data_IF_436988274320
#
_entry.id   IF_436988274320
#
_cell.length_a   1.000
_cell.length_b   1.000
_cell.length_c   1.000
_cell.angle_alpha   90.00
_cell.angle_beta   90.00
_cell.angle_gamma   90.00
#
_symmetry.space_group_name_H-M   'P 1'
#
loop_
_entity.id
_entity.type
_entity.pdbx_description
1 polymer ?
#
# COMPACT_ATOMS: atom_id res chain seq x y z
N UNK A 1 -7.95 -2.66 25.81
CA UNK A 1 -6.87 -3.95 25.16
C UNK A 1 -6.98 -3.52 23.99
N UNK A 2 -7.85 -3.04 22.55
CA UNK A 2 -7.60 -2.27 21.80
C UNK A 2 -6.51 -0.81 22.04
N UNK A 3 -7.42 0.17 22.70
CA UNK A 3 -7.28 1.25 23.21
C UNK A 3 -5.94 1.22 23.79
N UNK A 4 -5.60 0.53 24.43
CA UNK A 4 -4.20 0.37 25.64
C UNK A 4 -3.12 0.77 24.33
N UNK A 5 -3.37 -0.14 23.60
CA UNK A 5 -2.07 -0.88 22.29
C UNK A 5 -2.29 0.04 21.47
N UNK A 6 -3.41 1.38 20.86
CA UNK A 6 -3.12 2.24 20.77
C UNK A 6 -2.33 3.72 21.49
N UNK A 7 -2.18 3.88 22.62
CA UNK A 7 -1.79 4.54 23.52
C UNK A 7 0.03 4.42 23.56
N UNK A 8 -0.19 2.89 23.55
CA UNK A 8 1.19 2.33 23.80
C UNK A 8 1.90 3.12 22.43
N UNK A 9 1.51 2.32 21.53
CA UNK A 9 2.53 2.58 19.51
C UNK A 9 1.96 4.58 19.83
N UNK A 10 1.35 4.93 20.56
CA UNK A 10 1.33 6.65 20.08
C UNK A 10 2.30 7.25 21.08
N UNK A 11 2.70 6.99 22.48
CA UNK A 11 3.27 7.07 23.32
C UNK A 11 5.30 6.45 22.98
N UNK A 12 4.96 5.69 22.62
CA UNK A 12 6.55 5.13 21.88
C UNK A 12 6.93 6.00 21.26
N UNK A 13 6.01 6.05 19.65
CA UNK A 13 6.74 7.08 18.51
C UNK A 13 6.33 8.45 19.00
N UNK A 14 5.56 9.11 19.64
CA UNK A 14 5.98 10.67 20.07
C UNK A 14 7.48 10.71 20.82
N UNK A 15 7.70 9.87 21.86
CA UNK A 15 9.04 9.55 22.63
C UNK A 15 10.22 9.48 22.10
N UNK A 16 10.19 8.82 20.65
CA UNK A 16 11.32 8.50 19.59
C UNK A 16 11.50 9.44 18.99
N UNK A 17 10.25 10.34 18.47
CA UNK A 17 10.55 11.62 17.73
C UNK A 17 11.88 12.62 18.46
N UNK A 18 12.16 12.67 19.63
CA UNK A 18 12.67 13.96 20.19
C UNK A 18 14.08 13.10 19.62
N UNK A 19 14.54 11.83 19.64
CA UNK A 19 16.11 11.59 19.58
C UNK A 19 16.70 11.14 18.41
N UNK A 20 15.89 11.12 17.73
CA UNK A 20 15.70 10.59 15.92
C UNK A 20 15.94 11.25 15.02
N UNK A 21 17.44 11.18 14.62
CA UNK A 21 17.77 11.97 13.23
C UNK A 21 16.38 12.51 11.87
N UNK A 22 16.54 13.55 11.12
CA UNK A 22 15.20 13.40 10.31
C UNK A 22 14.81 11.95 9.47
N UNK A 23 16.51 12.06 8.82
CA UNK A 23 16.55 10.41 8.27
C UNK A 23 17.22 9.19 8.93
N UNK A 24 17.24 8.45 8.83
CA UNK A 24 17.89 7.40 9.28
C UNK A 24 19.16 6.87 8.36
N UNK A 25 20.05 6.53 9.03
CA UNK A 25 21.68 6.44 8.08
C UNK A 25 21.74 5.57 7.00
N UNK A 26 20.92 4.90 7.27
CA UNK A 26 20.49 3.69 6.30
C UNK A 26 18.60 3.78 6.20
N UNK A 27 17.80 3.06 5.13
CA UNK A 27 16.57 2.67 5.13
C UNK A 27 16.26 1.77 6.38
N UNK A 28 17.01 0.89 6.63
CA UNK A 28 16.80 -0.08 7.55
C UNK A 28 17.04 0.46 9.16
N UNK A 29 17.42 1.64 9.19
CA UNK A 29 17.30 1.96 10.56
C UNK A 29 16.36 3.68 10.02
N UNK A 30 15.16 3.59 11.22
CA UNK A 30 14.19 4.70 11.00
C UNK A 30 14.82 6.04 11.64
N UNK A 31 14.32 7.13 10.86
CA UNK A 31 14.30 8.61 11.62
C UNK A 31 12.94 9.16 11.47
N UNK A 32 13.04 10.53 11.87
CA UNK A 32 11.50 10.86 12.50
C UNK A 32 10.42 10.74 11.60
N UNK A 33 11.11 11.12 10.04
CA UNK A 33 10.26 11.05 9.02
C UNK A 33 9.52 9.50 8.93
N UNK A 34 10.20 8.67 9.14
CA UNK A 34 9.84 7.47 9.98
C UNK A 34 8.96 7.24 10.78
N UNK A 35 8.86 7.86 11.92
CA UNK A 35 7.71 7.84 13.02
C UNK A 35 6.97 9.17 12.67
N UNK A 36 7.04 9.98 12.13
CA UNK A 36 5.71 10.96 11.83
C UNK A 36 4.83 9.85 10.58
N UNK A 37 5.32 9.57 9.46
CA UNK A 37 4.97 8.41 8.82
C UNK A 37 4.31 7.34 9.73
N UNK A 38 4.43 7.19 10.72
CA UNK A 38 3.93 5.75 11.27
C UNK A 38 3.07 6.58 12.19
N UNK A 39 3.11 7.05 12.53
CA UNK A 39 1.96 7.99 13.23
C UNK A 39 0.72 8.26 12.73
N UNK A 40 0.67 9.41 11.19
CA UNK A 40 0.11 9.22 10.56
C UNK A 40 -0.54 8.45 9.90
N UNK A 41 -0.42 7.29 9.55
CA UNK A 41 -0.73 5.31 9.48
C UNK A 41 -1.65 5.25 10.59
N UNK A 42 -0.83 5.25 11.63
CA UNK A 42 -1.58 5.11 12.98
C UNK A 42 -2.92 5.71 13.42
N UNK A 43 -2.65 7.34 13.46
CA UNK A 43 -3.90 7.75 13.57
C UNK A 43 -4.76 7.43 12.10
N UNK A 44 -4.88 7.35 11.11
CA UNK A 44 -5.64 7.19 10.22
C UNK A 44 -6.67 5.75 10.29
N UNK A 45 -5.86 4.59 10.94
CA UNK A 45 -6.34 3.38 11.47
C UNK A 45 -7.20 3.72 12.61
N UNK A 46 -7.28 4.74 13.47
CA UNK A 46 -7.90 5.55 14.55
C UNK A 46 -8.90 6.14 14.12
N UNK A 47 -8.94 6.58 12.27
CA UNK A 47 -10.11 7.02 12.27
C UNK A 47 -10.03 9.12 12.82
N UNK A 48 -8.72 9.16 13.25
CA UNK A 48 -8.39 11.04 13.79
C UNK A 48 -7.51 11.01 12.21
N UNK A 49 -8.74 11.89 11.54
CA UNK A 49 -8.06 12.16 10.52
C UNK A 49 -7.47 13.72 10.67
N UNK A 50 -7.57 14.39 11.38
CA UNK A 50 -6.80 15.50 11.51
C UNK A 50 -5.49 15.40 12.01
N UNK A 51 -5.29 14.60 13.24
CA UNK A 51 -3.95 14.08 13.34
C UNK A 51 -3.24 13.39 12.60
N UNK A 52 -3.95 12.27 12.02
CA UNK A 52 -3.19 11.50 10.86
C UNK A 52 -2.59 13.04 9.91
N UNK A 53 -3.71 14.06 9.23
CA UNK A 53 -3.04 14.71 8.49
C UNK A 53 -1.85 15.71 9.03
N UNK A 54 -1.86 15.97 10.12
CA UNK A 54 -0.79 16.72 10.92
C UNK A 54 0.71 15.83 10.74
N UNK A 55 0.47 14.33 10.52
CA UNK A 55 1.63 13.92 10.78
C UNK A 55 2.25 13.21 9.43
N UNK A 56 1.05 13.08 8.49
CA UNK A 56 1.66 13.01 7.03
C UNK A 56 2.52 14.50 6.61
N UNK A 57 1.98 15.51 6.95
CA UNK A 57 2.79 16.71 6.34
C UNK A 57 4.19 16.72 7.24
N UNK A 58 4.51 16.25 8.51
CA UNK A 58 5.79 16.22 9.15
C UNK A 58 6.35 15.51 8.64
N UNK A 59 6.05 14.63 8.03
CA UNK A 59 6.95 13.21 7.56
C UNK A 59 7.41 13.49 5.97
N UNK A 60 6.22 14.47 5.27
CA UNK A 60 6.29 15.00 4.23
C UNK A 60 7.50 16.32 3.54
N UNK A 61 7.43 17.01 4.98
CA UNK A 61 8.48 18.31 5.73
C UNK A 61 9.80 17.38 4.97
N UNK A 62 10.27 16.39 5.88
CA UNK A 62 11.26 16.12 6.05
C UNK A 62 11.62 14.92 4.39
N UNK A 63 10.83 14.46 3.93
CA UNK A 63 10.99 13.87 2.34
C UNK A 63 9.89 13.51 2.04
N UNK A 64 9.84 14.11 0.76
CA UNK A 64 8.46 14.18 -0.31
C UNK A 64 8.75 13.57 -1.48
N UNK A 65 10.08 12.91 -1.56
CA UNK A 65 10.68 12.34 -2.88
C UNK A 65 9.30 11.62 -3.25
N UNK A 66 9.11 11.38 -4.96
CA UNK A 66 7.95 10.22 -5.40
C UNK A 66 9.07 9.37 -6.27
N UNK A 67 8.79 8.06 -6.87
CA UNK A 67 9.38 7.51 -7.83
C UNK A 67 8.88 7.99 -8.83
N UNK A 68 9.71 8.47 -9.92
CA UNK A 68 9.46 9.02 -11.05
C UNK A 68 9.27 7.33 -12.12
N UNK A 69 8.00 7.16 -12.28
CA UNK A 69 8.02 5.56 -12.67
C UNK A 69 7.70 5.94 -14.30
N UNK A 70 7.34 6.97 -14.47
CA UNK A 70 7.02 7.80 -16.13
C UNK A 70 8.58 7.43 -16.74
N UNK A 71 9.62 7.93 -16.37
CA UNK A 71 11.08 8.42 -16.90
C UNK A 71 11.07 6.78 -16.97
N UNK A 72 11.28 5.90 -15.79
CA UNK A 72 11.88 4.53 -15.39
C UNK A 72 11.26 3.86 -16.30
N UNK A 73 9.53 3.88 -16.94
CA UNK A 73 9.15 2.68 -17.89
C UNK A 73 9.63 3.59 -19.39
N UNK A 74 9.79 4.81 -19.35
CA UNK A 74 9.99 5.46 -20.67
C UNK A 74 12.05 4.44 -21.30
N UNK A 75 12.76 4.58 -20.17
CA UNK A 75 14.27 4.01 -20.27
C UNK A 75 14.47 2.91 -20.61
N UNK A 76 13.29 1.80 -19.89
CA UNK A 76 13.35 0.39 -19.89
C UNK A 76 11.94 -0.36 -20.76
N UNK A 77 11.45 0.61 -21.40
CA UNK A 77 10.14 -0.41 -22.57
C UNK A 77 10.62 -1.10 -23.83
N UNK A 78 11.97 -1.08 -24.04
CA UNK A 78 12.54 -1.46 -25.12
C UNK A 78 13.10 -3.62 -24.41
N UNK A 79 13.31 -3.15 -23.10
CA UNK A 79 13.51 -4.38 -22.69
C UNK A 79 12.36 -5.19 -22.10
N UNK A 80 10.93 -4.09 -21.84
CA UNK A 80 9.64 -4.86 -21.36
C UNK A 80 9.50 -5.23 -21.87
N UNK A 81 9.05 -4.77 -23.48
CA UNK A 81 8.50 -5.37 -24.53
C UNK A 81 9.08 -6.63 -24.66
N UNK A 82 10.08 -7.23 -24.52
CA UNK A 82 10.60 -8.00 -25.36
C UNK A 82 9.87 -9.35 -24.86
N UNK A 83 8.90 -10.43 -25.65
CA UNK A 83 8.68 -11.66 -25.26
C UNK A 83 9.25 -12.76 -25.04
N UNK A 84 8.60 -13.43 -23.98
CA UNK A 84 9.60 -14.65 -23.86
C UNK A 84 10.53 -14.45 -22.84
N UNK A 85 11.08 -13.70 -22.63
CA UNK A 85 12.09 -12.87 -21.69
C UNK A 85 11.29 -12.67 -20.34
N UNK A 86 11.98 -13.06 -19.17
CA UNK A 86 11.71 -11.99 -17.58
C UNK A 86 13.00 -11.61 -17.77
N UNK A 87 12.88 -10.14 -18.19
CA UNK A 87 13.99 -8.71 -18.41
C UNK A 87 14.18 -8.70 -16.82
N UNK A 88 15.26 -9.28 -15.89
CA UNK A 88 15.63 -8.71 -14.99
C UNK A 88 16.23 -6.92 -14.64
N UNK A 89 14.65 -6.59 -14.28
CA UNK A 89 14.87 -4.71 -13.88
C UNK A 89 15.14 -4.51 -12.96
N UNK A 90 16.05 -3.53 -12.78
CA UNK A 90 16.23 -3.07 -11.08
C UNK A 90 15.21 -2.53 -10.95
N UNK A 91 13.90 -2.74 -9.50
CA UNK A 91 13.09 -1.75 -9.60
C UNK A 91 14.14 -0.55 -8.83
N UNK A 92 13.45 0.77 -9.17
CA UNK A 92 13.99 1.95 -8.70
C UNK A 92 13.41 1.74 -6.68
N UNK A 93 12.39 0.56 -6.30
CA UNK A 93 12.35 0.41 -4.94
C UNK A 93 13.17 -0.61 -4.32
N UNK A 94 14.02 -0.21 -3.61
CA UNK A 94 14.40 -1.07 -2.92
C UNK A 94 15.22 -0.71 -1.50
N UNK A 95 16.40 -0.57 -1.18
CA UNK A 95 17.06 -0.51 0.41
C UNK A 95 17.51 1.19 -0.03
N UNK A 96 17.48 1.84 -1.36
CA UNK A 96 18.48 2.97 -1.69
C UNK A 96 17.14 4.06 -2.55
N UNK A 97 15.65 3.12 -2.28
CA UNK A 97 14.80 3.96 -2.88
C UNK A 97 14.42 5.33 -2.02
N UNK A 98 14.37 6.15 -3.22
CA UNK A 98 14.62 7.79 -2.58
C UNK A 98 13.10 8.29 -1.91
N UNK A 99 11.78 7.29 -2.26
CA UNK A 99 10.47 7.07 -1.88
C UNK A 99 10.19 6.48 -0.45
N UNK A 100 11.46 6.43 0.33
CA UNK A 100 11.39 5.52 1.76
C UNK A 100 11.55 6.30 2.80
N UNK A 101 10.90 6.32 3.99
CA UNK A 101 11.43 6.55 5.05
C UNK A 101 12.09 5.50 5.65
N UNK A 102 11.49 4.21 5.53
CA UNK A 102 12.31 3.48 5.94
C UNK A 102 11.87 1.92 5.69
N UNK A 103 12.44 0.93 5.07
CA UNK A 103 12.61 -0.38 4.52
C UNK A 103 12.07 -1.20 5.85
N UNK A 104 11.05 -1.95 5.36
CA UNK A 104 10.87 -3.76 5.90
C UNK A 104 10.66 -4.56 5.62
N UNK A 105 11.73 -5.66 4.96
CA UNK A 105 11.28 -6.73 4.14
C UNK A 105 11.12 -7.82 4.67
N UNK A 106 10.84 -8.83 4.41
CA UNK A 106 10.80 -10.35 4.92
C UNK A 106 11.84 -11.01 4.44
N UNK A 107 12.30 -12.46 4.63
CA UNK A 107 13.06 -13.15 4.72
C UNK A 107 13.08 -13.09 3.05
N UNK A 108 14.80 -13.43 2.17
CA UNK A 108 14.81 -13.60 0.62
C UNK A 108 13.91 -14.60 -0.28
N UNK A 109 13.40 -15.90 0.19
CA UNK A 109 12.87 -16.26 -0.11
C UNK A 109 11.22 -16.16 -0.91
N UNK A 110 11.11 -14.70 -0.42
CA UNK A 110 9.58 -14.35 -0.51
C UNK A 110 9.93 -12.79 -1.42
N UNK A 111 11.16 -12.24 -1.80
CA UNK A 111 11.44 -11.13 -1.92
C UNK A 111 11.87 -11.09 -3.51
N UNK A 112 11.55 -11.69 -4.30
CA UNK A 112 11.46 -11.83 -5.44
C UNK A 112 9.85 -11.63 -6.11
N UNK A 113 9.49 -10.62 -6.29
CA UNK A 113 8.28 -10.07 -7.14
C UNK A 113 8.29 -10.45 -8.27
N UNK A 114 9.47 -11.17 -9.12
CA UNK A 114 9.74 -11.73 -10.68
C UNK A 114 8.54 -13.17 -10.71
N UNK A 115 8.86 -13.77 -9.48
CA UNK A 115 8.37 -15.72 -9.81
C UNK A 115 7.22 -15.76 -8.77
N UNK A 116 6.97 -14.73 -7.91
CA UNK A 116 5.69 -15.45 -7.06
C UNK A 116 4.93 -14.64 -7.17
N UNK A 117 4.90 -13.52 -7.12
CA UNK A 117 3.67 -12.72 -6.92
C UNK A 117 2.91 -12.62 -8.55
N UNK A 118 1.93 -12.80 -8.49
CA UNK A 118 0.88 -12.59 -9.42
C UNK A 118 -0.44 -11.91 -9.32
N UNK A 119 -0.62 -11.28 -10.14
CA UNK A 119 -2.12 -10.77 -10.07
C UNK A 119 -3.04 -11.03 -10.91
N UNK A 120 -4.29 -11.51 -10.36
CA UNK A 120 -5.29 -11.54 -11.67
C UNK A 120 -5.98 -11.07 -12.81
N UNK A 121 -6.48 -11.29 -13.52
CA UNK A 121 -6.52 -10.00 -15.08
C UNK A 121 -8.23 -9.44 -14.07
N UNK A 122 -8.79 -9.50 -13.47
CA UNK A 122 -9.50 -8.69 -12.94
C UNK A 122 -9.09 -7.74 -12.13
N UNK A 123 -7.89 -8.39 -11.27
CA UNK A 123 -6.99 -7.23 -10.15
C UNK A 123 -6.61 -6.57 -10.95
N UNK A 124 -5.86 -6.44 -12.19
CA UNK A 124 -5.03 -6.03 -13.26
C UNK A 124 -5.62 -4.65 -14.10
N UNK A 125 -7.41 -4.95 -14.45
CA UNK A 125 -8.02 -4.31 -14.66
C UNK A 125 -8.41 -2.70 -13.60
N UNK A 126 -7.94 -3.11 -12.58
CA UNK A 126 -7.98 -2.17 -11.64
C UNK A 126 -6.89 -0.85 -11.47
N UNK A 127 -5.83 -1.18 -12.02
CA UNK A 127 -5.05 -0.08 -12.98
C UNK A 127 -5.49 0.70 -13.50
N UNK A 128 -4.76 2.19 -14.04
CA UNK A 128 -5.31 3.14 -14.70
C UNK A 128 -4.69 2.92 -16.07
N UNK A 129 -5.43 3.21 -17.22
CA UNK A 129 -4.61 3.30 -18.61
C UNK A 129 -3.60 4.31 -18.28
N UNK A 130 -2.20 3.66 -18.78
CA UNK A 130 -1.06 4.64 -18.86
C UNK A 130 -0.45 4.49 -17.59
N UNK A 131 -0.72 3.79 -16.32
CA UNK A 131 -0.05 3.23 -15.68
C UNK A 131 1.31 2.71 -16.01
N UNK A 132 2.63 2.96 -15.62
CA UNK A 132 3.87 3.14 -16.00
C UNK A 132 4.48 2.19 -14.59
N UNK A 133 3.88 2.68 -13.62
CA UNK A 133 3.97 1.46 -12.39
C UNK A 133 3.52 0.19 -13.04
N UNK A 134 2.64 0.18 -13.33
CA UNK A 134 1.99 -1.23 -13.57
C UNK A 134 2.28 -2.05 -14.76
N UNK A 135 2.71 -1.00 -15.99
CA UNK A 135 3.41 -1.43 -17.16
C UNK A 135 5.06 -2.28 -17.13
N UNK A 136 5.73 -1.49 -16.42
CA UNK A 136 7.18 -1.71 -15.42
C UNK A 136 6.94 -3.22 -14.72
N UNK A 137 6.12 -2.97 -14.38
CA UNK A 137 6.20 -4.71 -13.17
C UNK A 137 5.89 -5.68 -13.23
N UNK A 138 4.82 -5.48 -14.42
CA UNK A 138 3.62 -6.63 -14.34
C UNK A 138 3.79 -6.49 -16.02
N UNK A 139 3.65 -8.15 -16.28
CA UNK A 139 3.49 -8.53 -17.54
C UNK A 139 2.62 -9.99 -17.81
N UNK A 140 1.57 -9.64 -18.36
CA UNK A 140 0.82 -11.17 -18.55
C UNK A 140 1.01 -12.15 -19.22
N UNK A 141 0.30 -13.09 -18.62
CA UNK A 141 1.10 -14.70 -18.88
C UNK A 141 0.29 -15.58 -19.11
N UNK A 142 -0.19 -16.35 -20.22
CA UNK A 142 -0.86 -17.70 -20.05
C UNK A 142 -0.22 -18.88 -19.85
N UNK A 143 -0.78 -19.69 -18.91
CA UNK A 143 -0.06 -21.48 -18.42
C UNK A 143 -1.67 -22.31 -18.63
N UNK A 144 -1.58 -22.89 -19.67
CA UNK A 144 -2.62 -23.43 -19.58
C UNK A 144 -4.09 -22.83 -19.83
N UNK A 145 -5.34 -22.60 -19.36
CA UNK A 145 -6.45 -21.96 -19.54
C UNK A 145 -6.34 -20.95 -18.80
N UNK A 146 -5.31 -20.40 -17.47
CA UNK A 146 -5.13 -19.55 -16.97
C UNK A 146 -4.40 -18.53 -17.03
N UNK A 147 -5.05 -17.17 -17.42
CA UNK A 147 -4.34 -15.80 -18.03
C UNK A 147 -4.36 -15.09 -16.56
N UNK A 148 -2.96 -14.34 -16.19
CA UNK A 148 -2.79 -13.47 -15.17
C UNK A 148 -1.54 -12.61 -15.51
N UNK A 149 -1.16 -11.78 -14.57
CA UNK A 149 -0.03 -10.88 -14.94
C UNK A 149 1.05 -11.35 -13.54
N UNK A 150 2.00 -11.50 -13.97
CA UNK A 150 3.58 -11.68 -13.35
C UNK A 150 4.35 -10.71 -13.44
N UNK A 151 5.37 -10.41 -11.93
CA UNK A 151 5.88 -9.50 -11.81
C UNK A 151 7.27 -9.44 -12.56
N UNK A 152 7.86 -8.22 -13.19
CA UNK A 152 8.79 -8.40 -14.14
C UNK A 152 10.21 -7.88 -13.03
N UNK A 153 10.01 -7.43 -12.33
CA UNK A 153 11.19 -6.96 -11.63
C UNK A 153 11.46 -7.61 -10.37
N UNK A 154 13.49 -7.51 -10.20
CA UNK A 154 13.99 -8.14 -9.00
C UNK A 154 13.78 -7.06 -8.26
N UNK A 155 13.46 -7.16 -7.23
CA UNK A 155 13.72 -6.67 -6.05
C UNK A 155 12.73 -7.12 -4.42
N UNK A 156 12.88 -5.80 -3.36
CA UNK A 156 12.89 -6.57 -1.79
C UNK A 156 11.23 -5.54 -2.25
N UNK A 157 10.12 -7.10 -1.64
CA UNK A 157 8.87 -5.96 -1.38
C UNK A 157 9.28 -4.91 0.07
N UNK A 158 8.29 -3.59 0.22
CA UNK A 158 8.36 -2.95 1.34
C UNK A 158 7.27 -3.63 2.18
N UNK A 159 7.52 -4.69 2.56
CA UNK A 159 5.98 -5.21 3.56
C UNK A 159 5.09 -3.65 4.19
N UNK A 160 6.02 -3.65 5.08
CA UNK A 160 5.61 -3.08 6.42
C UNK A 160 6.58 -1.61 6.59
N UNK A 161 7.23 -1.06 5.68
CA UNK A 161 8.13 0.35 5.97
C UNK A 161 7.25 1.24 4.99
N UNK A 162 7.38 2.64 5.96
CA UNK A 162 6.62 3.78 5.05
C UNK A 162 7.48 4.47 4.03
N UNK A 163 6.50 4.58 2.95
CA UNK A 163 6.79 5.27 1.46
C UNK A 163 6.04 6.83 1.74
N UNK A 164 6.49 7.72 0.83
CA UNK A 164 5.91 9.09 0.48
C UNK A 164 4.53 8.73 0.18
N UNK A 165 4.84 8.54 -0.93
CA UNK A 165 3.70 7.89 -1.46
C UNK A 165 2.00 7.65 -0.89
N UNK A 166 2.48 6.93 0.20
CA UNK A 166 1.53 6.78 1.38
C UNK A 166 1.34 7.91 2.11
N UNK A 167 1.91 8.89 2.30
CA UNK A 167 1.49 10.12 3.12
C UNK A 167 1.22 10.95 2.61
N UNK A 168 1.39 10.64 1.14
CA UNK A 168 0.74 11.78 0.11
C UNK A 168 -0.54 11.28 0.58
N UNK A 169 -1.44 9.74 0.22
CA UNK A 169 -2.40 9.52 -0.05
C UNK A 169 -2.91 9.63 0.89
N UNK A 170 -2.42 9.55 2.32
CA UNK A 170 -3.12 9.91 3.74
C UNK A 170 -3.18 11.06 3.48
N UNK A 171 -2.36 12.02 2.94
CA UNK A 171 -2.54 13.63 3.02
C UNK A 171 -4.11 13.96 2.50
N UNK A 172 -4.51 13.31 1.01
CA UNK A 172 -5.27 13.32 0.17
C UNK A 172 -6.86 12.90 0.66
N UNK A 173 -7.00 11.85 1.13
CA UNK A 173 -7.67 11.48 2.16
C UNK A 173 -8.35 11.83 3.46
N UNK A 174 -7.29 13.03 4.27
CA UNK A 174 -7.99 13.08 5.52
C UNK A 174 -8.43 15.07 4.73
N UNK A 175 -7.82 15.29 3.74
CA UNK A 175 -8.58 16.53 2.92
C UNK A 175 -10.01 16.65 2.68
N UNK A 176 -9.95 15.23 1.86
CA UNK A 176 -11.10 14.51 1.30
C UNK A 176 -11.73 14.74 2.43
N UNK A 177 -11.98 14.15 3.52
CA UNK A 177 -13.05 14.15 4.74
C UNK A 177 -13.09 14.89 5.37
N UNK A 178 -12.39 16.51 5.13
CA UNK A 178 -12.66 17.62 5.70
C UNK A 178 -13.57 18.59 4.54
N UNK A 179 -14.35 17.88 3.52
CA UNK A 179 -14.44 18.13 2.47
C UNK A 179 -14.28 19.39 1.31
N UNK A 180 -12.45 19.17 1.63
CA UNK A 180 -11.60 20.37 0.56
C UNK A 180 -11.31 19.25 -0.59
N UNK A 181 -12.48 19.14 -1.18
CA UNK A 181 -12.29 17.98 -2.57
C UNK A 181 -11.07 18.76 -3.78
N UNK A 182 -11.26 19.69 -4.08
CA UNK A 182 -10.22 20.42 -5.03
C UNK A 182 -8.62 20.03 -4.37
N UNK A 183 -7.94 20.03 -2.73
CA UNK A 183 -6.91 20.08 -2.56
C UNK A 183 -6.59 18.73 -2.59
N UNK A 184 -7.55 18.06 -2.24
CA UNK A 184 -7.37 16.56 -2.06
C UNK A 184 -6.73 15.89 -3.31
N UNK A 185 -7.60 16.53 -4.60
CA UNK A 185 -6.97 15.71 -5.90
C UNK A 185 -6.00 16.30 -6.55
N UNK A 186 -5.68 17.82 -6.37
CA UNK A 186 -4.67 18.31 -6.58
C UNK A 186 -3.39 17.56 -5.82
N UNK A 187 -3.51 16.94 -4.84
CA UNK A 187 -2.58 16.33 -3.99
C UNK A 187 -2.91 14.68 -4.80
N UNK A 188 -3.71 14.30 -5.48
CA UNK A 188 -3.63 12.75 -5.81
C UNK A 188 -3.05 12.78 -7.26
N UNK A 189 -3.70 13.95 -7.48
CA UNK A 189 -3.09 14.41 -9.00
C UNK A 189 -1.62 14.46 -9.19
N UNK A 190 -0.83 14.90 -8.08
CA UNK A 190 0.07 15.20 -7.78
C UNK A 190 0.96 14.14 -8.10
N UNK A 191 0.68 12.92 -7.27
CA UNK A 191 1.00 11.69 -7.04
C UNK A 191 0.99 11.02 -8.44
N UNK A 192 -0.35 10.98 -9.36
CA UNK A 192 -1.12 10.28 -10.85
C UNK A 192 0.14 10.98 -11.66
N UNK A 193 0.25 12.25 -12.04
CA UNK A 193 1.79 12.66 -12.81
C UNK A 193 3.10 11.97 -12.68
N UNK A 194 3.36 11.29 -11.67
CA UNK A 194 4.42 10.46 -11.38
C UNK A 194 4.40 8.82 -12.10
N UNK A 195 3.37 8.41 -12.52
CA UNK A 195 3.19 7.05 -12.63
C UNK A 195 1.97 6.54 -14.06
N UNK A 196 1.42 8.11 -14.56
CA UNK A 196 0.36 7.74 -15.60
C UNK A 196 1.17 8.53 -16.80
N UNK A 197 1.41 8.05 -17.33
CA UNK A 197 2.03 7.93 -18.77
C UNK A 197 1.40 9.23 -19.60
N UNK A 198 1.73 10.53 -20.09
CA UNK A 198 1.19 11.77 -20.20
C UNK A 198 0.47 12.33 -21.45
N UNK A 199 0.45 11.06 -22.12
CA UNK A 199 -0.32 10.88 -23.13
C UNK A 199 -1.61 10.42 -22.78
N UNK A 200 -1.52 9.44 -21.35
CA UNK A 200 -2.57 9.01 -21.15
C UNK A 200 -3.15 10.09 -19.83
N UNK A 201 -2.38 10.91 -19.00
CA UNK A 201 -2.87 11.72 -18.08
C UNK A 201 -4.23 12.62 -18.62
N UNK A 202 -5.07 12.36 -17.14
CA UNK A 202 -6.08 13.44 -17.43
C UNK A 202 -6.83 14.05 -16.10
N UNK A 203 -6.41 15.04 -15.39
CA UNK A 203 -6.35 15.51 -14.08
C UNK A 203 -8.22 14.93 -13.92
N UNK A 204 -7.96 14.31 -12.52
CA UNK A 204 -9.16 13.98 -11.93
C UNK A 204 -9.30 15.04 -10.83
N UNK A 205 -11.18 15.47 -11.10
CA UNK A 205 -11.71 15.66 -9.95
C UNK A 205 -13.00 15.30 -9.46
N UNK A 206 -13.09 15.50 -8.34
CA UNK A 206 -14.17 14.74 -7.62
C UNK A 206 -15.51 15.93 -6.92
N UNK A 207 -16.65 15.37 -7.24
CA UNK A 207 -18.12 15.66 -6.95
C UNK A 207 -18.69 15.72 -5.63
N UNK A 208 -17.91 14.81 -4.56
CA UNK A 208 -17.91 14.63 -3.43
C UNK A 208 -17.15 13.95 -2.69
N UNK A 209 -17.41 13.59 -1.31
CA UNK A 209 -16.13 13.27 -0.62
C UNK A 209 -16.11 11.45 -0.65
N UNK A 210 -17.58 11.16 -1.01
CA UNK A 210 -17.10 9.79 -1.75
C UNK A 210 -16.53 9.09 -2.46
N UNK A 211 -16.29 10.16 -3.65
CA UNK A 211 -15.91 9.50 -5.37
C UNK A 211 -14.40 10.08 -5.00
N UNK A 212 -13.99 10.91 -3.86
CA UNK A 212 -12.45 11.48 -3.90
C UNK A 212 -11.98 9.83 -2.95
N UNK A 213 -12.74 9.71 -1.92
CA UNK A 213 -12.17 8.37 -1.41
C UNK A 213 -12.26 7.48 -2.19
N UNK A 214 -12.87 7.16 -3.03
CA UNK A 214 -12.84 6.00 -4.18
C UNK A 214 -11.35 6.44 -5.32
N UNK A 215 -11.23 7.22 -5.78
CA UNK A 215 -9.98 7.67 -6.19
C UNK A 215 -8.73 7.61 -5.45
N UNK A 216 -8.65 7.96 -4.56
CA UNK A 216 -7.52 7.49 -3.51
C UNK A 216 -7.77 6.26 -3.26
N UNK A 217 -8.29 5.37 -2.32
CA UNK A 217 -8.68 4.11 -2.57
C UNK A 217 -7.51 3.23 -3.42
N UNK A 218 -8.34 3.72 -4.71
CA UNK A 218 -7.58 2.68 -5.84
C UNK A 218 -6.24 2.91 -6.13
N UNK A 219 -5.78 4.52 -5.63
CA UNK A 219 -4.56 4.35 -6.04
C UNK A 219 -3.50 4.02 -4.75
N UNK A 220 -3.84 4.20 -3.34
CA UNK A 220 -3.37 3.01 -2.41
C UNK A 220 -3.34 1.74 -2.63
N UNK A 221 -4.35 1.42 -3.37
CA UNK A 221 -4.78 0.00 -3.51
C UNK A 221 -3.63 -0.48 -4.43
N UNK A 222 -3.10 0.26 -5.76
CA UNK A 222 -2.18 -0.03 -6.77
C UNK A 222 -0.98 0.05 -6.14
N UNK A 223 -0.46 1.51 -6.03
CA UNK A 223 0.50 1.91 -5.83
C UNK A 223 1.63 1.60 -4.56
N UNK A 224 0.89 0.70 -3.39
CA UNK A 224 1.19 -0.21 -2.41
C UNK A 224 0.42 -1.42 -2.57
N UNK A 225 0.28 -2.19 -3.56
CA UNK A 225 0.18 -3.37 -3.48
C UNK A 225 1.22 -4.75 -3.13
N UNK A 226 0.81 -5.29 -2.41
CA UNK A 226 1.55 -6.16 -1.58
C UNK A 226 2.04 -5.74 -0.43
N UNK A 227 1.79 -4.75 0.25
CA UNK A 227 2.03 -4.10 1.41
C UNK A 227 0.90 -4.51 2.21
N UNK A 228 1.34 -4.10 3.36
CA UNK A 228 0.23 -4.39 4.67
C UNK A 228 -0.94 -3.17 3.99
N UNK A 229 -0.50 -2.56 3.89
CA UNK A 229 -1.65 -1.07 3.69
C UNK A 229 -2.96 -0.80 3.12
N UNK A 230 -3.36 -1.70 2.36
CA UNK A 230 -4.75 -2.16 1.45
C UNK A 230 -5.39 -3.13 2.15
N UNK A 231 -5.09 -4.03 3.14
CA UNK A 231 -5.86 -4.80 3.77
C UNK A 231 -6.19 -3.94 5.14
N UNK A 232 -4.97 -2.87 6.06
CA UNK A 232 -5.41 -2.49 7.02
C UNK A 232 -6.17 -1.39 6.37
N UNK A 233 -6.55 -0.71 5.40
CA UNK A 233 -6.99 0.36 4.64
C UNK A 233 -8.91 -0.64 4.05
N UNK A 234 -8.58 -1.70 3.76
CA UNK A 234 -9.83 -2.37 3.62
C UNK A 234 -10.59 -2.63 5.19
N UNK A 235 -10.25 -2.67 6.06
CA UNK A 235 -10.49 -3.23 7.45
C UNK A 235 -10.88 -1.90 7.78
N UNK A 236 -10.41 -0.56 7.87
CA UNK A 236 -11.01 0.43 8.61
C UNK A 236 -11.93 1.00 7.47
N UNK A 237 -11.99 0.87 6.53
CA UNK A 237 -12.90 1.27 5.42
C UNK A 237 -14.40 0.19 5.75
N UNK A 238 -14.26 -1.07 5.99
CA UNK A 238 -15.09 -1.71 5.80
C UNK A 238 -16.37 -1.52 7.32
N UNK A 239 -15.67 -1.01 8.33
CA UNK A 239 -16.48 -0.06 9.30
C UNK A 239 -16.97 1.32 9.47
N UNK A 240 -16.97 1.78 8.24
CA UNK A 240 -17.40 3.01 8.29
C UNK A 240 -18.69 2.66 7.04
N UNK A 241 -19.40 1.42 6.68
CA UNK A 241 -20.37 1.13 5.68
C UNK A 241 -20.52 1.99 3.97
N UNK A 242 -20.62 3.09 4.30
CA UNK A 242 -20.03 3.68 2.90
C UNK A 242 -19.04 3.34 2.18
N UNK A 243 -18.08 2.93 2.27
CA UNK A 243 -17.15 2.57 1.77
C UNK A 243 -16.71 0.76 1.60
N UNK A 244 -17.81 0.36 2.45
CA UNK A 244 -17.86 -1.22 2.50
C UNK A 244 -17.31 -1.56 1.42
N UNK A 245 -16.92 -2.63 0.82
CA UNK A 245 -16.68 -3.78 -0.29
C UNK A 245 -16.79 -5.09 0.38
N UNK A 246 -17.36 -6.19 -0.36
CA UNK A 246 -17.04 -7.58 -0.51
C UNK A 246 -15.99 -8.18 -1.53
N UNK A 247 -15.08 -8.53 -0.58
CA UNK A 247 -13.62 -9.25 -1.67
C UNK A 247 -14.44 -10.69 -2.42
N UNK A 248 -13.84 -11.02 -3.56
CA UNK A 248 -14.56 -12.05 -4.22
C UNK A 248 -13.40 -12.69 -5.04
N UNK A 249 -13.38 -14.23 -4.50
CA UNK A 249 -11.76 -15.03 -5.51
C UNK A 249 -12.85 -15.92 -5.69
N UNK A 250 -12.68 -16.23 -7.63
CA UNK A 250 -12.74 -17.75 -7.98
C UNK A 250 -11.24 -18.89 -7.50
N UNK A 251 -11.96 -20.18 -6.52
CA UNK A 251 -10.99 -21.08 -6.40
C UNK A 251 -11.88 -22.20 -7.28
N UNK A 252 -11.08 -23.21 -8.25
CA UNK A 252 -11.15 -24.31 -8.81
C UNK A 252 -12.70 -23.90 -9.09
N UNK A 253 -13.42 -23.10 -9.33
CA UNK A 253 -14.05 -22.79 -9.95
C UNK A 253 -15.63 -22.48 -9.44
N UNK A 254 -15.00 -22.33 -7.80
CA UNK A 254 -15.98 -22.32 -6.52
C UNK A 254 -15.76 -20.22 -6.64
N UNK A 255 -17.02 -19.30 -6.14
CA UNK A 255 -16.92 -18.03 -5.97
C UNK A 255 -16.78 -18.11 -4.41
N UNK A 256 -15.44 -17.54 -4.07
CA UNK A 256 -15.23 -17.77 -2.48
C UNK A 256 -15.41 -16.09 -1.85
N UNK A 257 -16.51 -15.88 -1.24
CA UNK A 257 -16.79 -14.18 -0.70
C UNK A 257 -16.28 -13.80 0.52
N UNK A 258 -15.07 -12.91 1.37
CA UNK A 258 -15.37 -12.05 2.02
C UNK A 258 -16.12 -10.63 2.24
N UNK A 259 -16.96 -11.07 3.59
CA UNK A 259 -18.34 -10.25 3.37
C UNK A 259 -17.35 -8.85 4.35
N UNK A 260 -17.38 -7.62 4.12
CA UNK A 260 -17.21 -6.84 5.48
C UNK A 260 -17.25 -7.04 6.64
N UNK A 261 -18.27 -7.24 7.29
CA UNK A 261 -18.27 -7.62 8.76
C UNK A 261 -17.53 -9.13 8.82
N UNK A 262 -17.00 -9.98 7.96
CA UNK A 262 -16.30 -11.13 8.57
C UNK A 262 -15.51 -11.33 9.41
N UNK A 263 -15.47 -12.41 10.37
CA UNK A 263 -14.37 -12.61 11.87
C UNK A 263 -13.09 -12.58 10.74
N UNK A 264 -13.01 -13.38 9.46
CA UNK A 264 -11.80 -13.54 8.94
C UNK A 264 -11.30 -12.26 8.65
N UNK A 265 -11.76 -11.22 8.71
CA UNK A 265 -10.66 -9.84 8.90
C UNK A 265 -9.69 -9.62 10.13
N UNK A 266 -9.57 -10.33 10.51
CA UNK A 266 -8.45 -10.53 11.91
C UNK A 266 -8.17 -11.59 11.81
N UNK A 267 -6.94 -11.67 11.81
CA UNK A 267 -6.01 -13.32 10.98
C UNK A 267 -6.29 -14.12 12.55
N UNK A 268 -6.41 -15.06 11.56
CA UNK A 268 -6.78 -16.20 12.62
C UNK A 268 -5.09 -16.32 13.58
N UNK A 269 -5.24 -17.13 14.91
CA UNK A 269 -4.13 -17.75 15.60
C UNK A 269 -3.28 -19.09 14.51
N UNK A 270 -2.34 -18.91 14.46
CA UNK A 270 -1.54 -19.96 13.60
C UNK A 270 -2.16 -21.24 14.58
N UNK A 271 -2.34 -22.38 13.47
CA UNK A 271 -2.70 -23.70 14.26
C UNK A 271 -1.68 -24.54 15.39
N UNK A 272 -0.64 -24.32 14.55
CA UNK A 272 0.34 -25.14 16.05
C UNK A 272 0.29 -24.14 16.88
N UNK A 273 -0.16 -22.72 17.40
CA UNK A 273 -0.15 -21.90 18.64
C UNK A 273 -1.69 -22.60 19.32
N UNK A 274 -2.37 -22.88 18.77
CA UNK A 274 -3.81 -23.95 18.84
C UNK A 274 -3.45 -25.13 19.76
N UNK A 275 -2.48 -25.92 19.06
CA UNK A 275 -2.19 -27.13 19.32
C UNK A 275 -1.40 -27.39 20.12
N UNK A 276 -0.30 -26.46 20.78
CA UNK A 276 0.36 -26.48 21.82
C UNK A 276 0.67 -24.68 21.92
N UNK A 277 -0.40 -24.85 23.21
CA UNK A 277 -0.74 -23.08 23.95
C UNK A 277 0.44 -22.80 25.13
N UNK A 278 1.33 -23.69 24.92
CA UNK A 278 2.38 -23.12 26.12
C UNK A 278 1.79 -23.30 27.30
N UNK A 279 1.96 -21.84 28.00
CA UNK A 279 0.89 -21.85 29.48
C UNK A 279 -0.04 -20.82 29.09
N UNK A 280 -1.15 -21.36 28.54
CA UNK A 280 -2.56 -20.80 28.70
C UNK A 280 -3.31 -21.93 27.29
N UNK A 281 -4.44 -20.90 27.16
CA UNK A 281 -5.34 -21.46 26.06
C UNK A 281 -5.82 -20.57 24.75
N UNK A 282 -5.52 -20.86 23.99
CA UNK A 282 -5.72 -19.54 22.41
C UNK A 282 -7.09 -19.98 22.27
N UNK A 283 -8.31 -18.98 22.45
CA UNK A 283 -9.49 -19.43 21.59
C UNK A 283 -9.24 -18.50 20.32
N UNK A 284 -9.64 -19.47 19.53
CA UNK A 284 -9.60 -19.09 17.78
C UNK A 284 -10.58 -18.07 17.65
N UNK A 285 -10.32 -16.98 16.61
CA UNK A 285 -11.13 -16.24 16.06
C UNK A 285 -12.20 -17.12 15.17
N UNK A 286 -13.23 -16.87 15.51
CA UNK A 286 -14.69 -17.25 14.87
C UNK A 286 -15.65 -16.69 14.35
N UNK A 287 -16.80 -16.89 13.63
CA UNK A 287 -17.72 -15.92 13.67
C UNK A 287 -18.85 -16.65 14.77
N UNK A 288 -19.45 -15.13 15.18
CA UNK A 288 -20.07 -15.06 16.39
C UNK A 288 -21.87 -15.03 15.55
#
# INVERSE_FOLDING_TARGET
>A
MIQEIYEFILNDLNTSVADLPDMGTTLLHPGKGAAYAMLARTYLQMMNYEKALEFADKALAINDKLVDWVGFYNDNKGVIAQEGVYPSLKTPLGFDSQDCYNFNYADNSSNSASAIFKIPVNRAAGFEEGDAYFLSNWKQRTMGAETYYQGLTNGYINLAGMRTVEQYLIKAECLARKNQLTDAMDVLNEVRKTYILPEKYQPLSASSVAEAIRYIRQAKDNQLIFSIVPFGDARRLNAEGTYARTLTKEIDGKQISLAPSSHLWTFPFPKGAIDNPGNGSFVQNVEK
#
